data_IF_972217375772
#
_entry.id   IF_972217375772
#
_cell.length_a   1.000
_cell.length_b   1.000
_cell.length_c   1.000
_cell.angle_alpha   90.00
_cell.angle_beta   90.00
_cell.angle_gamma   90.00
#
_symmetry.space_group_name_H-M   'P 1'
#
loop_
_entity.id
_entity.type
_entity.pdbx_description
1 polymer ?
#
# COMPACT_ATOMS: atom_id res chain seq x y z
N UNK A 1 1.31 40.79 8.02
CA UNK A 1 1.05 40.12 6.65
C UNK A 1 2.47 39.88 6.03
N UNK A 2 2.82 38.20 6.40
CA UNK A 2 4.02 37.65 6.12
C UNK A 2 3.94 37.73 4.79
N UNK A 3 5.61 37.95 4.13
CA UNK A 3 5.80 38.14 2.41
C UNK A 3 5.99 36.75 2.21
N UNK A 4 5.33 36.15 1.19
CA UNK A 4 5.57 35.15 0.30
C UNK A 4 6.69 34.60 -0.18
N UNK A 5 7.29 33.34 0.40
CA UNK A 5 8.90 33.15 0.19
C UNK A 5 9.08 33.04 -1.52
N UNK A 6 10.06 33.62 -2.19
CA UNK A 6 10.50 34.09 -3.71
C UNK A 6 11.04 32.48 -4.07
N UNK A 7 10.75 32.90 -5.06
CA UNK A 7 10.88 31.19 -6.31
C UNK A 7 12.59 31.41 -6.78
N UNK A 8 13.46 30.72 -5.54
CA UNK A 8 14.42 30.79 -5.98
C UNK A 8 15.23 29.19 -5.22
N UNK A 9 14.82 28.64 -5.02
CA UNK A 9 15.15 27.57 -3.87
C UNK A 9 14.85 26.09 -4.63
N UNK A 10 14.76 26.01 -5.65
CA UNK A 10 14.83 25.15 -5.77
C UNK A 10 16.04 23.69 -5.79
N UNK A 11 17.21 24.44 -5.78
CA UNK A 11 18.40 23.74 -6.18
C UNK A 11 18.57 23.15 -4.79
N UNK A 12 17.99 23.62 -3.55
CA UNK A 12 18.41 23.16 -2.14
C UNK A 12 17.32 22.64 -1.68
N UNK A 13 16.18 22.68 -2.62
CA UNK A 13 15.13 21.53 -1.67
C UNK A 13 15.16 19.74 -2.16
N UNK A 14 14.73 19.40 -0.87
CA UNK A 14 14.89 18.26 -0.41
C UNK A 14 13.65 17.77 -0.77
N UNK A 15 12.25 18.10 -0.76
CA UNK A 15 11.23 17.37 -0.79
C UNK A 15 10.47 18.81 -0.90
N UNK A 16 8.92 18.40 -1.65
CA UNK A 16 7.91 19.69 -1.84
C UNK A 16 6.82 19.63 -0.81
N UNK A 17 6.04 19.93 -0.06
CA UNK A 17 5.01 20.52 0.54
C UNK A 17 3.70 20.07 -0.49
N UNK A 18 2.90 19.37 0.41
CA UNK A 18 1.79 18.22 -0.25
C UNK A 18 0.26 19.10 -0.68
N UNK A 19 0.73 20.19 0.34
CA UNK A 19 -0.33 21.23 0.40
C UNK A 19 0.04 22.27 -0.86
N UNK A 20 0.95 23.01 -0.39
CA UNK A 20 1.43 24.47 -1.44
C UNK A 20 2.60 24.12 -2.06
N UNK A 21 2.67 23.06 -2.18
CA UNK A 21 3.85 22.49 -3.27
C UNK A 21 5.17 23.76 -3.36
N UNK A 22 5.18 23.98 -2.24
CA UNK A 22 6.20 24.92 -1.56
C UNK A 22 7.83 23.78 -1.64
N UNK A 23 8.81 24.39 -1.93
CA UNK A 23 10.11 24.00 -1.36
C UNK A 23 10.67 23.80 0.47
N UNK A 24 10.96 22.67 0.64
CA UNK A 24 11.28 22.12 1.69
C UNK A 24 12.98 21.85 1.81
N UNK A 25 13.63 23.19 2.60
CA UNK A 25 15.19 22.69 2.31
C UNK A 25 15.83 21.69 3.09
N UNK A 26 16.86 21.40 3.05
CA UNK A 26 17.41 20.59 3.48
C UNK A 26 17.85 21.24 4.74
N UNK A 27 17.63 20.40 5.80
CA UNK A 27 17.89 21.11 7.45
C UNK A 27 16.68 21.72 8.18
N UNK A 28 15.81 22.15 7.17
CA UNK A 28 14.69 22.76 7.70
C UNK A 28 13.48 21.96 8.43
N UNK A 29 13.23 22.84 9.51
CA UNK A 29 11.79 22.08 10.34
C UNK A 29 10.57 21.69 9.29
N UNK A 30 9.87 20.17 8.90
CA UNK A 30 8.99 20.36 8.51
C UNK A 30 7.70 19.02 9.15
N UNK A 31 6.93 19.22 9.02
CA UNK A 31 5.83 18.69 9.48
C UNK A 31 5.17 16.99 9.16
N UNK A 32 5.30 16.28 9.58
CA UNK A 32 4.49 15.10 9.65
C UNK A 32 3.11 14.83 9.94
N UNK A 33 2.12 14.03 9.27
CA UNK A 33 1.02 13.93 10.26
C UNK A 33 1.12 12.32 11.24
N UNK A 34 0.68 12.49 12.32
CA UNK A 34 0.94 11.18 13.26
C UNK A 34 0.24 10.10 12.81
N UNK A 35 -0.93 9.85 11.76
CA UNK A 35 -1.57 8.78 11.16
C UNK A 35 -0.58 7.98 10.15
N UNK A 36 0.05 6.88 9.87
CA UNK A 36 0.61 5.85 9.58
C UNK A 36 0.28 5.99 8.17
N UNK A 37 -0.92 5.96 7.61
CA UNK A 37 -1.07 6.17 6.11
C UNK A 37 -0.98 7.03 5.72
N UNK A 38 -0.93 8.23 6.36
CA UNK A 38 0.24 9.39 5.68
C UNK A 38 1.42 9.54 5.51
N UNK A 39 2.18 8.18 6.01
CA UNK A 39 3.45 8.56 5.74
C UNK A 39 3.79 7.20 5.28
N UNK A 40 2.84 6.42 4.31
CA UNK A 40 3.56 5.41 3.40
C UNK A 40 4.46 5.91 2.46
N UNK A 41 5.57 4.65 2.17
CA UNK A 41 6.36 5.59 0.87
C UNK A 41 5.61 5.97 -0.22
N UNK A 42 4.52 5.23 -0.61
CA UNK A 42 3.67 6.17 -2.08
C UNK A 42 3.24 7.65 -1.47
N UNK A 43 2.61 7.43 -0.39
CA UNK A 43 1.98 8.86 0.29
C UNK A 43 2.73 9.10 1.47
N UNK A 44 3.83 9.65 1.41
CA UNK A 44 4.43 10.34 2.48
C UNK A 44 4.19 11.77 2.16
N UNK A 45 3.02 12.11 2.82
CA UNK A 45 2.88 13.78 2.96
C UNK A 45 3.41 14.06 4.22
N UNK A 46 4.29 15.67 3.13
CA UNK A 46 5.28 16.24 4.40
C UNK A 46 4.51 17.83 3.86
N UNK A 47 4.70 19.06 4.92
CA UNK A 47 4.75 20.02 5.27
C UNK A 47 4.89 21.09 5.84
N UNK A 48 5.58 22.18 5.06
CA UNK A 48 6.34 23.30 5.67
C UNK A 48 5.80 24.23 6.71
N UNK A 49 4.37 23.65 7.31
CA UNK A 49 3.57 24.63 8.46
C UNK A 49 2.82 23.94 8.62
N UNK A 50 2.26 24.49 10.57
CA UNK A 50 1.33 23.58 11.10
C UNK A 50 -0.19 24.14 9.84
N UNK A 51 -0.25 25.54 9.16
CA UNK A 51 -1.06 25.87 8.29
C UNK A 51 -0.82 24.90 7.33
N UNK A 52 -0.18 24.50 6.45
CA UNK A 52 -0.16 23.38 5.70
C UNK A 52 -0.75 21.83 5.75
N UNK A 53 -0.23 21.70 7.46
CA UNK A 53 -0.72 20.68 7.45
C UNK A 53 -2.41 20.49 8.02
N UNK A 54 -2.55 22.09 8.84
CA UNK A 54 -4.03 21.60 8.74
C UNK A 54 -4.99 21.66 7.27
N UNK A 55 -4.64 22.17 6.51
CA UNK A 55 -5.61 22.06 5.52
C UNK A 55 -5.28 20.89 4.67
N UNK A 56 -4.68 19.80 4.97
CA UNK A 56 -4.86 18.49 4.88
C UNK A 56 -6.30 17.57 5.66
N UNK A 57 -6.47 17.75 6.98
CA UNK A 57 -7.84 17.41 7.72
C UNK A 57 -8.88 17.77 7.11
N UNK A 58 -9.39 18.39 6.36
CA UNK A 58 -10.87 18.43 5.46
C UNK A 58 -10.40 17.39 4.27
N UNK A 59 -9.41 17.24 3.57
CA UNK A 59 -9.02 16.41 2.65
C UNK A 59 -8.95 14.82 3.23
N UNK A 60 -8.17 14.69 4.62
CA UNK A 60 -8.45 13.26 4.88
C UNK A 60 -8.59 12.95 6.10
N UNK A 61 -10.10 11.92 6.01
CA UNK A 61 -10.91 12.38 7.12
C UNK A 61 -10.62 11.83 8.29
N UNK A 62 -9.70 11.73 9.03
CA UNK A 62 -8.92 11.66 10.24
C UNK A 62 -9.52 12.60 11.32
N UNK A 63 -9.72 11.98 12.57
CA UNK A 63 -10.84 12.47 14.06
C UNK A 63 -9.22 12.54 14.61
N UNK A 64 -8.11 12.16 14.77
CA UNK A 64 -7.47 12.38 15.76
C UNK A 64 -5.52 12.45 15.26
N UNK A 65 -5.55 13.72 14.57
CA UNK A 65 -4.13 13.52 13.87
C UNK A 65 -3.35 14.90 14.92
N UNK A 66 -2.41 15.00 15.01
CA UNK A 66 -1.16 15.74 15.13
C UNK A 66 -0.66 16.27 14.19
N UNK A 67 0.02 17.19 14.08
CA UNK A 67 1.72 17.63 13.20
C UNK A 67 2.54 17.88 14.22
N UNK A 68 3.46 16.34 13.69
CA UNK A 68 4.60 16.01 14.75
C UNK A 68 5.68 16.77 13.92
N UNK A 69 6.98 17.69 14.70
CA UNK A 69 8.03 18.08 13.91
C UNK A 69 8.86 17.60 14.14
N UNK A 70 9.81 17.13 12.78
CA UNK A 70 11.06 16.65 12.09
C UNK A 70 12.33 17.47 11.74
N UNK A 71 13.27 16.88 11.33
CA UNK A 71 13.82 17.74 10.90
C UNK A 71 14.36 17.41 9.35
N UNK A 72 14.48 17.89 8.68
CA UNK A 72 14.66 17.60 7.52
C UNK A 72 16.75 17.18 7.16
N UNK A 73 16.92 16.10 6.86
CA UNK A 73 18.34 15.27 6.55
C UNK A 73 19.20 16.67 6.41
N UNK A 74 20.44 16.49 6.83
CA UNK A 74 21.09 17.53 6.06
C UNK A 74 21.31 16.99 4.75
N UNK A 75 22.01 17.97 3.18
CA UNK A 75 22.17 17.22 2.17
C UNK A 75 23.57 16.17 2.09
N UNK A 76 24.49 16.11 2.98
CA UNK A 76 25.46 15.14 3.24
C UNK A 76 24.84 13.85 3.50
N UNK A 77 23.78 14.00 5.00
CA UNK A 77 23.37 12.91 5.66
C UNK A 77 22.50 12.31 4.65
N UNK A 78 21.66 12.55 3.62
CA UNK A 78 20.63 12.50 2.29
C UNK A 78 21.66 11.66 2.03
N UNK A 79 22.78 12.38 1.14
CA UNK A 79 23.78 11.47 0.05
C UNK A 79 23.73 10.16 0.90
N UNK A 80 24.33 10.11 1.85
CA UNK A 80 24.80 8.98 2.75
C UNK A 80 23.51 7.77 3.06
N UNK A 81 21.91 8.33 2.91
CA UNK A 81 20.81 7.69 2.90
C UNK A 81 20.54 7.08 1.94
N UNK A 82 21.09 7.55 0.37
CA UNK A 82 20.41 7.33 -0.64
C UNK A 82 21.28 6.86 -1.66
N UNK A 83 22.58 6.28 -0.86
CA UNK A 83 23.96 5.67 -1.63
C UNK A 83 24.62 4.71 0.03
N UNK A 84 23.47 4.34 0.98
CA UNK A 84 23.74 2.91 1.55
C UNK A 84 22.99 1.91 0.44
N UNK A 85 23.93 0.63 0.84
CA UNK A 85 23.75 -0.04 0.05
C UNK A 85 22.01 -0.66 -0.45
N UNK A 86 22.05 -0.21 -1.51
CA UNK A 86 20.83 -0.72 -2.22
C UNK A 86 20.39 -2.07 -1.69
N UNK A 87 19.51 -2.79 -1.09
CA UNK A 87 19.02 -3.54 -0.94
C UNK A 87 18.98 -4.24 -1.97
N UNK A 88 20.16 -5.29 -2.00
CA UNK A 88 19.91 -5.81 -3.45
C UNK A 88 19.33 -6.43 -3.40
N UNK A 89 17.99 -6.13 -5.17
CA UNK A 89 17.02 -7.16 -5.42
C UNK A 89 17.88 -8.47 -5.39
N UNK A 90 17.34 -9.69 -4.49
CA UNK A 90 17.53 -11.12 -4.69
C UNK A 90 17.21 -11.20 -6.02
N UNK A 91 18.19 -11.99 -6.88
CA UNK A 91 17.83 -12.34 -8.05
C UNK A 91 16.76 -12.84 -8.06
N UNK A 92 15.82 -12.16 -9.00
CA UNK A 92 14.52 -13.79 -9.09
C UNK A 92 15.50 -14.38 -10.38
N UNK A 93 15.20 -16.14 -9.98
CA UNK A 93 16.24 -16.67 -10.64
C UNK A 93 15.37 -16.77 -12.39
N UNK A 94 15.92 -16.14 -12.80
CA UNK A 94 15.59 -16.53 -14.41
C UNK A 94 15.75 -17.56 -14.87
N UNK A 95 14.45 -18.34 -14.66
CA UNK A 95 13.72 -19.40 -15.54
C UNK A 95 13.74 -19.39 -17.07
N UNK A 96 15.20 -20.01 -17.40
CA UNK A 96 15.63 -20.21 -18.64
C UNK A 96 14.25 -20.97 -19.63
N UNK A 97 13.86 -19.73 -20.10
CA UNK A 97 12.71 -21.00 -21.12
C UNK A 97 13.54 -21.30 -22.60
N UNK A 98 13.53 -22.66 -22.34
CA UNK A 98 13.97 -23.58 -22.99
C UNK A 98 13.38 -23.19 -24.80
N UNK A 99 13.93 -23.26 -25.53
CA UNK A 99 13.46 -22.97 -27.43
C UNK A 99 12.30 -23.40 -27.58
N UNK A 100 10.64 -22.89 -27.79
CA UNK A 100 9.71 -23.80 -28.14
C UNK A 100 10.58 -23.68 -29.81
N UNK A 101 10.69 -24.63 -30.63
CA UNK A 101 10.56 -24.78 -31.90
C UNK A 101 9.53 -24.63 -32.52
N UNK A 102 9.03 -23.54 -33.64
CA UNK A 102 8.10 -23.41 -34.65
C UNK A 102 7.42 -24.39 -35.25
N UNK A 103 6.27 -24.53 -35.02
CA UNK A 103 4.86 -24.88 -36.00
C UNK A 103 4.52 -23.82 -36.53
N UNK A 104 4.27 -23.37 -37.52
CA UNK A 104 3.59 -22.32 -38.59
C UNK A 104 2.21 -23.28 -38.70
N UNK A 105 1.19 -22.87 -38.29
CA UNK A 105 0.39 -23.27 -39.20
C UNK A 105 -0.28 -22.10 -40.42
N UNK A 106 -1.04 -22.07 -41.62
CA UNK A 106 -0.87 -21.40 -42.90
C UNK A 106 -2.22 -20.38 -42.66
N UNK A 107 -2.22 -19.27 -43.39
CA UNK A 107 -3.56 -18.41 -43.29
C UNK A 107 -4.50 -18.82 -43.94
N UNK A 108 -5.42 -18.84 -43.11
CA UNK A 108 -7.36 -18.96 -43.44
C UNK A 108 -7.85 -17.22 -43.67
N UNK A 109 -8.74 -17.65 -44.86
CA UNK A 109 -8.64 -16.64 -45.45
C UNK A 109 -10.45 -16.21 -45.14
N UNK A 110 -10.06 -14.95 -45.50
CA UNK A 110 -11.56 -14.02 -44.65
C UNK A 110 -12.88 -14.65 -45.58
N UNK A 111 -13.99 -14.67 -44.38
CA UNK A 111 -14.83 -15.03 -44.82
C UNK A 111 -16.44 -13.86 -44.18
N UNK A 112 -16.69 -12.74 -44.55
CA UNK A 112 -17.68 -11.89 -43.89
C UNK A 112 -19.13 -12.45 -43.18
N UNK A 113 -19.24 -12.39 -42.04
CA UNK A 113 -20.73 -12.37 -41.25
C UNK A 113 -20.82 -10.94 -40.36
N UNK A 114 -22.16 -10.47 -40.28
CA UNK A 114 -22.07 -9.51 -39.99
C UNK A 114 -22.10 -9.27 -38.53
N UNK A 115 -21.36 -8.29 -38.32
CA UNK A 115 -21.33 -8.02 -36.55
C UNK A 115 -22.94 -8.01 -35.57
N UNK A 116 -23.14 -8.80 -34.75
CA UNK A 116 -23.39 -9.00 -33.96
C UNK A 116 -23.35 -8.21 -32.52
N UNK A 117 -24.51 -7.16 -32.46
CA UNK A 117 -24.79 -6.28 -31.58
C UNK A 117 -24.35 -6.89 -29.57
N UNK A 118 -23.05 -6.51 -29.22
CA UNK A 118 -23.12 -6.93 -27.61
C UNK A 118 -23.74 -6.47 -26.69
N UNK A 119 -24.67 -7.84 -26.07
CA UNK A 119 -24.66 -6.87 -25.14
C UNK A 119 -23.79 -7.27 -23.63
N UNK A 120 -23.75 -6.04 -22.98
CA UNK A 120 -22.84 -5.73 -21.76
C UNK A 120 -23.44 -6.29 -20.71
N UNK A 121 -23.35 -7.62 -20.86
CA UNK A 121 -23.42 -8.13 -19.12
C UNK A 121 -22.16 -7.93 -18.64
N UNK A 122 -22.33 -7.69 -17.05
CA UNK A 122 -21.00 -7.46 -16.37
C UNK A 122 -20.71 -8.94 -16.54
N UNK A 123 -19.13 -9.33 -16.72
CA UNK A 123 -18.41 -10.63 -16.96
C UNK A 123 -17.78 -10.78 -15.20
N UNK A 124 -18.01 -12.37 -14.99
CA UNK A 124 -17.30 -11.88 -13.49
C UNK A 124 -16.17 -11.55 -13.52
N UNK A 125 -15.52 -11.16 -13.05
CA UNK A 125 -14.32 -10.90 -12.81
C UNK A 125 -12.92 -12.18 -12.46
N UNK A 126 -12.36 -12.83 -13.03
CA UNK A 126 -11.50 -13.50 -13.12
C UNK A 126 -10.69 -13.45 -11.61
N UNK A 127 -10.60 -14.37 -10.73
CA UNK A 127 -9.79 -14.47 -9.49
C UNK A 127 -8.71 -14.03 -9.65
N UNK A 128 -8.14 -12.88 -9.17
CA UNK A 128 -6.72 -12.38 -8.77
C UNK A 128 -5.50 -13.35 -8.66
N UNK A 129 -4.60 -13.95 -8.83
CA UNK A 129 -3.74 -15.17 -8.81
C UNK A 129 -3.40 -14.66 -7.07
N UNK A 130 -3.42 -15.55 -6.02
CA UNK A 130 -3.22 -15.42 -5.29
C UNK A 130 -1.79 -15.24 -4.76
N UNK A 131 -1.29 -14.35 -3.62
CA UNK A 131 -0.61 -13.87 -3.76
C UNK A 131 -0.09 -14.66 -2.34
N UNK A 132 0.01 -16.07 -2.09
CA UNK A 132 0.64 -16.37 -0.55
C UNK A 132 2.09 -15.74 -0.67
N UNK A 133 2.21 -14.64 0.41
CA UNK A 133 3.44 -14.19 1.13
C UNK A 133 3.08 -12.90 1.83
N UNK A 134 1.39 -11.99 1.68
CA UNK A 134 1.86 -10.74 2.52
C UNK A 134 1.20 -10.84 3.63
N UNK A 135 1.57 -10.67 4.74
CA UNK A 135 2.15 -10.69 6.13
C UNK A 135 0.59 -9.63 6.45
N UNK A 136 -0.62 -10.52 6.87
CA UNK A 136 -2.11 -9.48 6.98
C UNK A 136 -1.66 -8.58 8.28
N UNK A 137 -0.88 -9.49 9.51
CA UNK A 137 -0.96 -9.28 10.73
C UNK A 137 -0.23 -7.96 10.98
N UNK A 138 -0.33 -7.01 12.09
CA UNK A 138 0.37 -6.04 12.62
C UNK A 138 1.15 -6.97 13.64
N UNK A 139 3.02 -7.19 13.21
CA UNK A 139 3.60 -7.95 13.67
C UNK A 139 4.15 -7.44 15.29
N UNK A 140 3.86 -6.44 15.76
CA UNK A 140 4.40 -5.13 16.67
C UNK A 140 3.31 -5.72 17.46
N UNK A 141 2.04 -5.73 17.63
CA UNK A 141 1.07 -5.31 17.91
C UNK A 141 0.88 -6.81 18.04
N UNK A 142 0.96 -7.76 17.67
CA UNK A 142 0.85 -8.94 18.00
C UNK A 142 1.67 -9.79 18.92
N UNK A 143 3.10 -9.46 19.04
CA UNK A 143 3.99 -9.74 19.91
C UNK A 143 4.10 -9.11 21.15
N UNK A 144 3.90 -7.47 21.14
CA UNK A 144 3.17 -7.44 22.62
C UNK A 144 2.01 -7.62 22.87
N UNK A 145 1.01 -8.16 22.57
CA UNK A 145 -0.32 -8.62 23.50
C UNK A 145 0.35 -9.97 23.64
N UNK A 146 1.06 -11.00 22.81
CA UNK A 146 1.75 -12.07 23.24
C UNK A 146 2.42 -11.92 24.64
N UNK A 147 3.24 -11.03 24.24
CA UNK A 147 4.33 -10.43 25.54
C UNK A 147 3.87 -10.27 26.73
N UNK A 148 3.23 -9.50 27.12
CA UNK A 148 2.39 -8.36 27.81
C UNK A 148 1.27 -9.60 28.51
N UNK A 149 0.23 -9.82 28.14
CA UNK A 149 -0.75 -10.96 28.77
C UNK A 149 0.17 -12.54 29.36
N UNK A 150 1.00 -13.10 28.56
CA UNK A 150 1.67 -14.57 29.01
C UNK A 150 2.92 -14.23 28.82
N UNK A 151 3.73 -13.34 28.58
CA UNK A 151 4.86 -13.37 29.27
C UNK A 151 5.84 -14.03 28.38
N UNK A 152 5.57 -14.60 26.73
CA UNK A 152 5.54 -15.22 26.05
C UNK A 152 6.63 -14.04 24.75
N UNK A 153 7.44 -15.24 24.26
CA UNK A 153 8.34 -14.39 22.89
C UNK A 153 7.32 -15.21 21.28
N UNK A 154 7.30 -14.66 20.07
CA UNK A 154 6.91 -14.98 19.17
C UNK A 154 7.57 -15.56 17.67
N UNK A 155 7.70 -16.49 17.68
CA UNK A 155 8.53 -16.93 16.24
C UNK A 155 7.84 -15.56 15.23
N UNK A 156 8.91 -15.26 14.13
CA UNK A 156 8.25 -15.18 12.86
C UNK A 156 7.32 -15.85 12.67
N UNK A 157 7.57 -16.79 11.93
CA UNK A 157 6.88 -17.89 11.45
C UNK A 157 5.19 -17.84 11.78
N UNK A 158 5.22 -17.76 13.09
CA UNK A 158 3.40 -17.79 13.54
C UNK A 158 2.61 -16.90 12.36
N UNK A 159 3.32 -15.53 12.31
CA UNK A 159 2.68 -14.50 11.19
C UNK A 159 2.31 -15.27 9.73
N UNK A 160 3.31 -15.86 9.29
CA UNK A 160 2.72 -16.64 8.43
C UNK A 160 1.29 -17.45 8.42
N UNK A 161 1.62 -18.41 9.05
CA UNK A 161 0.29 -19.24 9.71
C UNK A 161 -0.91 -18.51 10.26
N UNK A 162 -0.77 -17.37 10.67
CA UNK A 162 -2.07 -16.61 11.41
C UNK A 162 -2.71 -15.97 9.83
N UNK A 163 -1.56 -15.08 9.56
CA UNK A 163 -1.96 -14.72 8.19
C UNK A 163 -2.96 -15.71 6.99
N UNK A 164 -2.22 -17.01 6.93
CA UNK A 164 -2.96 -17.72 6.20
C UNK A 164 -4.62 -18.30 6.72
N UNK A 165 -4.85 -18.19 8.01
CA UNK A 165 -6.01 -18.51 8.59
C UNK A 165 -6.56 -17.36 8.11
N UNK A 166 -6.12 -16.50 8.64
CA UNK A 166 -7.10 -14.96 8.39
C UNK A 166 -8.04 -15.19 7.01
N UNK A 167 -6.72 -15.20 5.41
CA UNK A 167 -7.31 -15.35 4.46
C UNK A 167 -8.53 -16.30 4.28
N UNK A 168 -8.20 -17.75 4.96
CA UNK A 168 -9.04 -18.71 4.79
C UNK A 168 -10.72 -17.94 5.55
N UNK A 169 -10.28 -17.49 6.60
CA UNK A 169 -11.74 -17.09 7.56
C UNK A 169 -12.14 -16.09 6.07
N UNK A 170 -11.51 -15.14 5.55
CA UNK A 170 -12.02 -13.80 4.66
C UNK A 170 -12.72 -14.82 3.30
N UNK A 171 -12.29 -16.07 2.94
CA UNK A 171 -12.45 -16.33 1.80
C UNK A 171 -14.06 -17.30 2.21
N UNK A 172 -14.24 -18.05 3.09
CA UNK A 172 -15.83 -18.42 3.68
C UNK A 172 -16.65 -17.21 3.75
N UNK A 173 -16.39 -16.25 4.56
CA UNK A 173 -17.20 -14.96 4.81
C UNK A 173 -17.50 -14.60 3.06
N UNK A 174 -16.56 -14.26 2.50
CA UNK A 174 -16.96 -14.00 0.39
C UNK A 174 -17.71 -14.65 0.67
N UNK A 175 -17.57 -16.23 0.50
CA UNK A 175 -18.82 -17.49 0.09
C UNK A 175 -20.34 -16.88 0.58
N UNK A 176 -19.80 -16.51 1.68
CA UNK A 176 -21.17 -16.41 2.55
C UNK A 176 -21.95 -15.11 1.87
N UNK A 177 -21.33 -14.25 1.62
CA UNK A 177 -22.27 -12.74 1.27
C UNK A 177 -22.42 -13.15 -0.37
N UNK A 178 -21.85 -14.11 -1.04
CA UNK A 178 -21.88 -14.17 -2.14
C UNK A 178 -23.38 -14.97 -2.47
N UNK A 179 -23.66 -16.06 -1.28
CA UNK A 179 -24.51 -17.04 -1.37
C UNK A 179 -26.14 -15.82 -1.45
N UNK A 180 -25.67 -14.86 -0.42
CA UNK A 180 -26.84 -14.25 -0.32
C UNK A 180 -27.02 -13.31 -1.60
N UNK A 181 -26.19 -12.86 -2.47
CA UNK A 181 -26.27 -12.21 -3.95
C UNK A 181 -25.45 -10.78 -3.23
N UNK A 182 -24.63 -10.93 -2.48
CA UNK A 182 -23.87 -9.40 -2.31
C UNK A 182 -22.27 -9.38 -2.60
N UNK A 183 -22.08 -8.35 -2.52
CA UNK A 183 -20.69 -7.87 -2.67
C UNK A 183 -19.83 -7.46 -2.03
N UNK A 184 -20.59 -6.99 -0.75
CA UNK A 184 -19.82 -6.61 0.32
C UNK A 184 -20.30 -7.63 1.38
N UNK A 185 -18.69 -7.89 2.19
CA UNK A 185 -18.73 -9.30 3.28
C UNK A 185 -19.34 -8.04 4.47
N UNK A 186 -20.08 -8.49 5.35
CA UNK A 186 -20.23 -8.30 6.77
C UNK A 186 -20.03 -8.93 7.43
N UNK A 187 -20.35 -8.42 8.92
CA UNK A 187 -20.13 -8.95 10.68
C UNK A 187 -21.23 -10.22 10.33
N UNK A 188 -22.32 -10.56 9.67
CA UNK A 188 -23.13 -11.02 9.59
C UNK A 188 -22.57 -12.74 8.98
N UNK A 189 -21.47 -12.57 7.91
CA UNK A 189 -20.62 -13.50 7.36
C UNK A 189 -19.80 -13.92 7.79
N UNK A 190 -19.16 -13.90 9.60
CA UNK A 190 -18.22 -14.05 10.45
C UNK A 190 -19.11 -14.45 11.26
N UNK A 191 -20.46 -14.77 11.26
CA UNK A 191 -20.86 -15.35 12.25
C UNK A 191 -20.89 -17.16 12.50
N UNK A 192 -20.32 -17.43 11.41
CA UNK A 192 -19.88 -19.14 11.86
C UNK A 192 -18.68 -19.38 12.68
N UNK A 193 -18.02 -18.37 13.26
CA UNK A 193 -16.86 -17.71 14.07
C UNK A 193 -17.53 -17.85 15.36
N UNK A 194 -18.39 -17.18 15.92
CA UNK A 194 -19.85 -17.13 17.15
C UNK A 194 -20.30 -18.41 17.23
N UNK A 195 -20.10 -19.08 16.57
CA UNK A 195 -20.59 -20.62 17.11
C UNK A 195 -20.04 -21.25 18.39
N UNK A 196 -20.01 -20.85 19.81
CA UNK A 196 -18.79 -21.61 20.59
C UNK A 196 -20.17 -22.14 21.60
#
# INVERSE_FOLDING_TARGET
MASPPRPTDEANAWKRCSTCRGPIAFGATYYVCSVSTCNRKRTAYRFCSVECWEEHLPLMRHREAWAVEEKAPSRDAWAQQVEGPAPVPAKRPTLELAPVTEAVPAPVRDSGVPRRRIRVGSAPQPAAPEPGGDVLVVVSRLKSLVKDRWGMNTSDAVMDVLSDHIRSLCRRAADNARADGRKTVMDRDFEFLRRR
#
